data_IF_986438467754
#
_entry.id   IF_986438467754
#
_cell.length_a   1.000
_cell.length_b   1.000
_cell.length_c   1.000
_cell.angle_alpha   90.00
_cell.angle_beta   90.00
_cell.angle_gamma   90.00
#
_symmetry.space_group_name_H-M   'P 1'
#
loop_
_entity.id
_entity.type
_entity.pdbx_description
1 polymer ?
#
# COMPACT_ATOMS: atom_id res chain seq x y z
N UNK A 1 8.62 15.82 -18.68
CA UNK A 1 7.52 15.23 -18.33
C UNK A 1 7.98 15.65 -16.68
N UNK A 2 6.37 16.09 -16.35
CA UNK A 2 6.00 16.35 -15.20
C UNK A 2 5.13 14.97 -14.35
N UNK A 3 5.97 14.87 -12.94
CA UNK A 3 5.32 13.54 -12.10
C UNK A 3 4.58 13.81 -11.17
N UNK A 4 3.49 13.63 -11.04
CA UNK A 4 2.50 14.04 -10.15
C UNK A 4 2.36 12.96 -9.37
N UNK A 5 2.12 12.91 -8.01
CA UNK A 5 2.15 11.75 -6.95
C UNK A 5 1.09 12.31 -5.80
N UNK A 6 0.05 11.37 -5.85
CA UNK A 6 -1.41 12.04 -5.17
C UNK A 6 -0.72 11.16 -3.60
N UNK A 7 -0.91 11.72 -2.04
CA UNK A 7 -0.42 11.18 -1.29
C UNK A 7 -2.23 10.99 -1.01
N UNK A 8 -2.59 9.83 -0.55
CA UNK A 8 -4.11 10.36 -0.01
C UNK A 8 -4.43 10.01 1.54
N UNK A 9 -4.67 11.05 2.59
CA UNK A 9 -5.13 10.78 3.73
C UNK A 9 -4.24 10.82 4.49
N UNK A 10 -2.83 11.49 4.60
CA UNK A 10 -1.96 11.99 5.14
C UNK A 10 -1.96 12.34 6.66
N UNK A 11 -2.94 12.95 6.90
CA UNK A 11 -3.52 13.61 8.02
C UNK A 11 -4.08 11.65 8.98
N UNK A 12 -4.55 10.82 8.17
CA UNK A 12 -4.99 9.63 9.10
C UNK A 12 -4.09 8.57 8.48
N UNK A 13 -3.63 8.34 7.81
CA UNK A 13 -3.05 7.26 7.08
C UNK A 13 -1.39 7.60 6.92
N UNK A 14 -0.41 7.37 8.20
CA UNK A 14 0.51 7.65 7.93
C UNK A 14 1.43 6.92 9.40
N UNK A 15 1.00 5.80 9.49
CA UNK A 15 1.38 5.30 10.30
C UNK A 15 2.89 4.41 10.44
N UNK A 16 3.99 4.69 11.54
CA UNK A 16 5.03 4.09 10.95
C UNK A 16 5.91 4.97 9.47
N UNK A 17 5.58 6.45 9.61
CA UNK A 17 6.37 7.16 8.67
C UNK A 17 5.80 6.70 7.25
N UNK A 18 4.76 6.36 6.50
CA UNK A 18 4.52 5.86 5.43
C UNK A 18 4.97 7.11 4.47
N UNK A 19 4.68 8.38 4.88
CA UNK A 19 5.46 9.96 4.25
C UNK A 19 6.86 9.62 3.68
N UNK A 20 7.39 8.72 4.57
CA UNK A 20 9.09 8.74 3.97
C UNK A 20 9.42 8.03 2.46
N UNK A 21 7.97 7.43 2.00
CA UNK A 21 7.78 6.84 0.33
C UNK A 21 7.84 7.80 -0.02
N UNK A 22 7.29 9.16 0.06
CA UNK A 22 6.79 10.31 -0.89
C UNK A 22 8.00 11.13 -0.70
N UNK A 23 8.74 11.40 0.16
CA UNK A 23 9.88 12.10 0.44
C UNK A 23 11.66 11.56 -0.78
N UNK A 24 11.19 10.06 -0.51
CA UNK A 24 11.64 9.31 -1.51
C UNK A 24 11.67 9.33 -3.21
N UNK A 25 10.59 9.06 -3.10
CA UNK A 25 10.06 9.47 -4.65
C UNK A 25 10.64 10.47 -5.14
N UNK A 26 10.16 11.86 -4.25
CA UNK A 26 10.34 12.72 -4.75
C UNK A 26 12.09 13.43 -4.81
N UNK A 27 12.81 13.17 -3.94
CA UNK A 27 14.36 12.82 -3.85
C UNK A 27 14.78 12.37 -5.29
N UNK A 28 14.51 10.93 -5.50
CA UNK A 28 14.86 10.74 -6.62
C UNK A 28 14.77 11.06 -8.01
N UNK A 29 13.45 11.63 -7.76
CA UNK A 29 13.28 12.67 -9.28
C UNK A 29 13.90 13.28 -9.35
N UNK A 30 14.30 14.49 -8.09
CA UNK A 30 15.32 15.66 -8.24
C UNK A 30 16.60 15.25 -8.47
N UNK A 31 17.53 13.74 -8.00
CA UNK A 31 18.43 13.65 -8.44
C UNK A 31 18.57 13.24 -9.87
N UNK A 32 17.52 12.82 -10.79
CA UNK A 32 18.10 12.66 -12.02
C UNK A 32 16.93 13.43 -12.82
N UNK A 33 17.03 15.07 -12.38
CA UNK A 33 16.32 16.24 -13.25
C UNK A 33 15.10 15.58 -13.70
N UNK A 34 14.20 14.87 -12.76
CA UNK A 34 12.51 14.65 -13.41
C UNK A 34 11.86 15.52 -12.42
N UNK A 35 11.16 16.83 -13.42
CA UNK A 35 10.13 17.70 -12.35
C UNK A 35 8.79 16.66 -11.97
N UNK A 36 8.48 16.71 -10.66
CA UNK A 36 7.99 16.09 -9.69
C UNK A 36 6.97 16.89 -8.66
N UNK A 37 5.75 16.90 -8.16
CA UNK A 37 5.57 17.48 -7.16
C UNK A 37 4.41 16.43 -6.53
N UNK A 38 4.23 16.46 -5.39
CA UNK A 38 3.14 16.10 -4.54
C UNK A 38 1.75 16.64 -3.85
N UNK A 39 0.42 15.90 -4.12
CA UNK A 39 -0.82 16.11 -3.54
C UNK A 39 -1.10 15.66 -2.73
N UNK A 40 -1.03 16.42 -1.59
CA UNK A 40 -1.72 15.59 -0.92
C UNK A 40 -3.40 15.96 -0.41
N UNK A 41 -4.15 14.92 -0.49
CA UNK A 41 -5.62 14.78 -0.20
C UNK A 41 -6.10 14.78 0.82
N UNK A 42 -6.89 15.50 1.73
CA UNK A 42 -7.64 15.03 3.03
C UNK A 42 -9.10 14.41 2.39
N UNK A 43 -9.75 14.15 3.56
CA UNK A 43 -11.25 13.75 3.28
C UNK A 43 -12.10 14.64 2.42
N UNK A 44 -12.06 16.36 2.64
CA UNK A 44 -12.61 16.82 2.63
C UNK A 44 -12.16 17.25 1.03
N UNK A 45 -11.27 16.85 0.39
CA UNK A 45 -10.79 17.13 -1.15
C UNK A 45 -11.84 16.37 -2.07
N UNK A 46 -11.71 16.66 -3.35
CA UNK A 46 -12.20 16.03 -4.30
C UNK A 46 -10.76 15.21 -5.06
N UNK A 47 -10.64 14.21 -5.18
CA UNK A 47 -9.87 13.81 -6.11
C UNK A 47 -10.04 13.37 -7.41
N UNK A 48 -9.05 13.71 -8.33
CA UNK A 48 -9.32 13.87 -9.97
C UNK A 48 -7.82 12.47 -10.07
N UNK A 49 -7.92 11.40 -10.30
CA UNK A 49 -7.15 10.96 -10.41
C UNK A 49 -6.69 10.82 -11.68
N UNK A 50 -7.14 11.30 -12.89
CA UNK A 50 -6.36 11.35 -14.31
C UNK A 50 -5.44 12.83 -14.28
N UNK A 51 -5.16 13.01 -13.43
CA UNK A 51 -3.80 13.97 -13.02
C UNK A 51 -3.00 13.27 -12.31
N UNK A 52 -3.00 12.15 -11.74
CA UNK A 52 -2.18 11.54 -10.79
C UNK A 52 -1.15 9.97 -11.41
N UNK A 53 0.00 10.61 -11.55
CA UNK A 53 0.74 9.32 -12.08
C UNK A 53 0.65 8.02 -10.99
N UNK A 54 1.07 8.80 -9.81
CA UNK A 54 0.95 7.55 -8.48
C UNK A 54 0.89 7.84 -7.49
N UNK A 55 -0.30 6.99 -6.72
CA UNK A 55 -0.90 7.17 -5.85
C UNK A 55 -0.45 6.16 -4.42
N UNK A 56 -0.41 7.30 -3.28
CA UNK A 56 0.20 6.65 -1.89
C UNK A 56 -0.70 6.88 -1.18
N UNK A 57 -1.24 5.35 -0.82
CA UNK A 57 -2.46 4.85 0.46
C UNK A 57 -1.20 4.52 1.80
N UNK A 58 -1.10 5.14 3.10
CA UNK A 58 -0.33 4.36 3.91
C UNK A 58 -1.33 4.04 4.86
N UNK A 59 -0.72 3.58 6.14
CA UNK A 59 -1.05 2.92 6.93
C UNK A 59 -1.90 3.64 8.36
N UNK A 60 -2.47 3.25 9.02
CA UNK A 60 -3.76 3.91 9.87
C UNK A 60 -4.12 2.37 10.78
N UNK A 61 -4.44 3.07 12.20
CA UNK A 61 -5.23 2.52 12.79
C UNK A 61 -6.86 1.90 12.50
N UNK A 62 -7.45 0.92 12.89
CA UNK A 62 -8.80 0.63 12.46
C UNK A 62 -10.06 1.51 12.32
N UNK A 63 -9.94 2.58 13.15
CA UNK A 63 -11.01 3.92 13.14
C UNK A 63 -10.58 4.63 11.91
N UNK A 64 -9.47 4.71 11.68
CA UNK A 64 -8.86 5.81 10.65
C UNK A 64 -8.99 5.30 9.05
N UNK A 65 -8.80 3.96 9.49
CA UNK A 65 -9.17 3.33 8.33
C UNK A 65 -10.63 3.41 7.61
N UNK A 66 -11.20 2.75 8.66
CA UNK A 66 -12.71 2.89 8.75
C UNK A 66 -13.37 4.18 8.17
N UNK A 67 -12.74 5.50 8.30
CA UNK A 67 -13.08 6.75 8.25
C UNK A 67 -12.73 6.86 6.56
N UNK A 68 -11.75 6.35 6.08
CA UNK A 68 -10.76 6.61 4.72
C UNK A 68 -11.70 5.64 3.60
N UNK A 69 -12.02 4.22 4.22
CA UNK A 69 -13.06 3.37 3.40
C UNK A 69 -13.94 3.78 3.08
N UNK A 70 -14.95 4.45 4.11
CA UNK A 70 -16.09 5.44 3.63
C UNK A 70 -15.84 6.66 2.72
N UNK A 71 -15.12 7.42 2.91
CA UNK A 71 -14.66 8.36 2.03
C UNK A 71 -14.28 7.86 0.53
N UNK A 72 -13.26 6.80 0.17
CA UNK A 72 -12.65 6.15 -0.44
C UNK A 72 -13.81 5.16 -1.30
N UNK A 73 -14.80 5.41 -0.94
CA UNK A 73 -15.99 4.00 -1.51
C UNK A 73 -16.78 5.01 -2.33
N UNK A 74 -17.16 6.45 -1.64
CA UNK A 74 -17.80 7.18 -2.75
C UNK A 74 -17.34 7.44 -3.84
N UNK A 75 -15.92 7.21 -3.99
CA UNK A 75 -15.61 7.39 -5.45
C UNK A 75 -14.02 6.05 -6.32
N UNK A 76 -15.11 4.96 -5.59
CA UNK A 76 -14.41 3.72 -5.75
C UNK A 76 -14.32 3.77 -7.44
N UNK A 77 -15.60 3.90 -8.03
CA UNK A 77 -15.54 4.02 -9.37
C UNK A 77 -14.28 4.34 -10.26
N UNK A 78 -14.25 5.56 -9.83
CA UNK A 78 -13.01 6.36 -10.44
C UNK A 78 -11.61 5.72 -9.96
N UNK A 79 -11.49 5.52 -8.92
CA UNK A 79 -9.83 4.55 -8.52
C UNK A 79 -10.26 3.28 -8.83
N UNK A 80 -10.69 2.40 -9.52
CA UNK A 80 -11.10 1.26 -10.07
C UNK A 80 -10.41 1.31 -11.28
N UNK A 81 -11.21 2.50 -12.39
CA UNK A 81 -11.14 2.82 -13.88
C UNK A 81 -9.08 3.53 -13.60
N UNK A 82 -9.12 4.55 -12.69
CA UNK A 82 -7.61 4.57 -12.74
C UNK A 82 -6.40 3.36 -13.14
N UNK A 83 -6.71 2.33 -11.88
CA UNK A 83 -6.15 0.83 -11.79
C UNK A 83 -6.32 0.29 -12.58
N UNK A 84 -7.44 0.29 -13.52
CA UNK A 84 -7.27 -0.59 -14.88
C UNK A 84 -6.96 -0.23 -15.69
N UNK A 85 -7.02 1.05 -15.95
CA UNK A 85 -6.29 2.14 -17.29
C UNK A 85 -4.75 1.69 -16.53
N UNK A 86 -4.08 1.75 -15.51
CA UNK A 86 -2.42 1.03 -15.59
C UNK A 86 -2.21 2.42 -14.34
N UNK A 87 -2.99 3.03 -13.94
CA UNK A 87 -2.28 4.02 -13.14
C UNK A 87 -1.56 2.89 -11.96
N UNK A 88 -0.68 3.60 -11.19
CA UNK A 88 0.46 3.37 -10.42
C UNK A 88 0.02 3.90 -8.68
N UNK A 89 -0.27 2.42 -8.29
CA UNK A 89 -0.54 2.67 -6.85
C UNK A 89 0.50 1.93 -5.57
N UNK A 90 1.20 2.70 -4.78
CA UNK A 90 1.71 1.97 -3.55
C UNK A 90 0.57 2.01 -2.15
N UNK A 91 0.72 0.95 -1.49
CA UNK A 91 -0.79 0.43 -0.69
C UNK A 91 0.33 -0.02 0.38
N UNK A 92 -0.08 0.44 1.64
CA UNK A 92 0.81 -0.18 3.13
C UNK A 92 0.52 -0.14 3.84
N UNK A 93 0.33 -1.91 4.70
CA UNK A 93 -0.72 -2.28 5.49
C UNK A 93 -2.12 -1.61 5.73
N UNK A 94 -2.57 -1.15 6.47
CA UNK A 94 -4.24 -0.27 6.35
C UNK A 94 -4.68 -0.04 5.19
N UNK A 95 -3.63 0.73 4.37
CA UNK A 95 -4.16 0.76 3.16
C UNK A 95 -4.25 -0.34 1.81
N UNK A 96 -3.30 -0.99 2.17
CA UNK A 96 -3.17 -2.62 1.66
C UNK A 96 -4.29 -3.37 1.78
N UNK A 97 -5.31 -3.64 2.97
CA UNK A 97 -6.34 -3.90 3.23
C UNK A 97 -7.38 -3.81 2.62
N UNK A 98 -7.39 -2.03 2.75
CA UNK A 98 -8.41 -1.48 2.09
C UNK A 98 -8.59 -1.91 0.64
N UNK A 99 -7.39 -2.10 -0.07
CA UNK A 99 -7.55 -2.51 -1.73
C UNK A 99 -8.65 -4.04 -2.19
N UNK A 100 -9.06 -4.56 -1.13
CA UNK A 100 -9.37 -6.03 -0.90
C UNK A 100 -10.83 -5.59 -0.56
N UNK A 101 -11.75 -7.19 -0.59
CA UNK A 101 -13.37 -7.15 -0.66
C UNK A 101 -13.42 -6.86 0.65
N UNK A 102 -12.67 -7.12 2.01
CA UNK A 102 -13.15 -6.69 3.14
C UNK A 102 -11.77 -6.75 4.45
N UNK A 103 -11.64 -6.36 5.14
CA UNK A 103 -10.83 -6.48 6.62
C UNK A 103 -11.71 -7.21 7.19
N UNK A 104 -11.61 -7.70 8.46
CA UNK A 104 -12.33 -8.09 9.63
C UNK A 104 -11.57 -7.58 10.95
N UNK A 105 -12.00 -6.94 11.83
CA UNK A 105 -11.86 -6.40 12.56
C UNK A 105 -12.22 -6.97 13.93
N UNK A 106 -11.61 -6.56 15.66
CA UNK A 106 -12.49 -7.34 16.42
C UNK A 106 -13.42 -5.71 16.54
N UNK A 107 -13.94 -5.04 16.29
CA UNK A 107 -15.29 -3.58 16.08
C UNK A 107 -15.96 -4.69 15.01
N UNK A 108 -15.79 -5.26 14.04
CA UNK A 108 -16.75 -5.58 13.11
C UNK A 108 -16.07 -5.59 11.47
N UNK A 109 -16.16 -5.99 10.45
CA UNK A 109 -16.22 -5.71 8.88
C UNK A 109 -15.74 -4.51 8.65
N UNK A 110 -15.29 -4.07 8.05
CA UNK A 110 -14.75 -3.05 7.05
C UNK A 110 -14.96 -3.70 6.00
N UNK A 111 -15.92 -3.09 4.81
CA UNK A 111 -15.88 -3.71 3.15
C UNK A 111 -14.82 -3.01 2.80
N UNK A 112 -13.83 -2.94 1.89
CA UNK A 112 -12.87 -2.46 1.29
C UNK A 112 -13.21 -2.24 0.43
N UNK A 113 -12.53 -2.00 -0.99
CA UNK A 113 -12.91 -1.15 -1.94
C UNK A 113 -12.76 -2.17 -3.55
N UNK A 114 -12.62 -3.36 -3.26
CA UNK A 114 -12.73 -4.38 -4.04
C UNK A 114 -11.34 -4.00 -5.32
N UNK A 115 -10.83 -3.40 -5.55
CA UNK A 115 -9.96 -3.08 -6.65
C UNK A 115 -9.01 -4.34 -6.73
N UNK A 116 -8.57 -4.85 -5.55
CA UNK A 116 -7.82 -6.49 -6.13
C UNK A 116 -9.01 -7.43 -5.48
N UNK A 117 -8.41 -8.40 -6.03
CA UNK A 117 -9.28 -9.80 -5.42
C UNK A 117 -8.24 -10.46 -4.22
N UNK A 118 -8.55 -9.89 -2.75
CA UNK A 118 -7.72 -10.04 -1.46
C UNK A 118 -9.11 -9.70 -0.51
N UNK A 119 -8.86 -10.43 0.42
CA UNK A 119 -9.80 -10.28 1.92
C UNK A 119 -8.78 -10.41 2.59
N UNK A 120 -8.85 -9.98 4.26
CA UNK A 120 -8.35 -9.74 5.08
C UNK A 120 -8.92 -9.94 6.59
N UNK A 121 -8.48 -11.54 7.27
CA UNK A 121 -8.98 -11.89 8.22
C UNK A 121 -8.29 -11.45 9.73
N UNK A 122 -9.15 -11.02 10.72
CA UNK A 122 -8.55 -10.74 12.02
C UNK A 122 -7.50 -11.68 11.87
N UNK A 123 -6.02 -11.54 12.54
CA UNK A 123 -5.58 -12.68 13.48
C UNK A 123 -5.60 -12.24 14.71
N UNK A 124 -4.65 -13.40 15.50
CA UNK A 124 -3.80 -13.28 16.92
C UNK A 124 -3.07 -14.61 17.06
N UNK A 125 -2.07 -13.92 17.59
CA UNK A 125 -1.29 -12.91 18.10
C UNK A 125 -1.10 -12.03 16.95
N UNK A 126 -0.53 -10.30 17.05
CA UNK A 126 -0.28 -9.47 15.86
C UNK A 126 1.13 -10.64 15.00
N UNK A 127 1.42 -10.13 14.05
CA UNK A 127 2.46 -10.55 13.17
C UNK A 127 3.60 -9.30 13.35
N UNK A 128 4.57 -9.52 14.22
CA UNK A 128 5.82 -8.40 14.50
C UNK A 128 6.87 -8.41 14.20
N UNK A 129 7.58 -8.10 13.27
CA UNK A 129 9.11 -8.74 12.86
C UNK A 129 9.31 -7.94 11.78
N UNK A 130 10.91 -8.19 11.75
CA UNK A 130 11.73 -7.61 10.46
C UNK A 130 11.14 -8.49 9.77
N UNK A 131 11.12 -8.23 8.09
CA UNK A 131 10.79 -8.61 7.00
C UNK A 131 11.69 -8.93 5.99
N UNK A 132 12.33 -10.16 5.66
CA UNK A 132 13.39 -9.59 4.40
C UNK A 132 12.45 -10.89 2.96
N UNK A 133 12.14 -10.58 1.91
CA UNK A 133 11.63 -10.97 0.84
C UNK A 133 12.93 -11.16 -0.20
N UNK A 134 12.18 -12.25 -1.18
CA UNK A 134 12.89 -12.41 -2.88
C UNK A 134 11.33 -11.89 -3.35
N UNK A 135 11.92 -11.08 -4.51
CA UNK A 135 11.37 -10.66 -5.78
C UNK A 135 12.25 -10.90 -6.88
N UNK A 136 11.67 -12.18 -7.86
CA UNK A 136 12.67 -12.40 -8.94
C UNK A 136 12.95 -10.82 -9.79
N UNK A 137 12.13 -10.05 -9.87
CA UNK A 137 12.35 -8.61 -10.36
C UNK A 137 13.45 -8.09 -9.81
N UNK A 138 14.33 -8.09 -9.26
CA UNK A 138 15.27 -7.65 -8.25
C UNK A 138 16.47 -8.53 -8.07
N UNK A 139 17.74 -7.89 -8.51
CA UNK A 139 18.77 -8.85 -7.41
C UNK A 139 19.15 -8.84 -6.07
N UNK A 140 18.67 -7.51 -5.77
CA UNK A 140 18.58 -7.99 -3.82
C UNK A 140 17.45 -8.22 -3.36
N UNK A 141 17.32 -8.57 -2.27
CA UNK A 141 16.16 -8.69 -1.27
C UNK A 141 15.58 -7.23 -0.93
N UNK A 142 14.23 -7.74 -0.56
CA UNK A 142 13.38 -6.22 -0.33
C UNK A 142 13.57 -6.31 1.40
N UNK A 143 13.39 -5.89 2.29
CA UNK A 143 13.84 -5.79 3.38
C UNK A 143 12.68 -4.53 4.07
N UNK A 144 12.25 -4.88 5.47
CA UNK A 144 11.08 -4.11 6.18
C UNK A 144 11.29 -4.49 7.25
N UNK A 145 9.88 -3.50 8.11
CA UNK A 145 9.34 -4.62 8.89
C UNK A 145 7.51 -4.39 8.80
N UNK A 146 7.35 -5.59 9.90
CA UNK A 146 5.72 -6.01 9.69
C UNK A 146 5.18 -5.69 10.82
N UNK A 147 4.26 -4.93 11.04
CA UNK A 147 3.05 -5.02 12.43
C UNK A 147 1.70 -4.98 12.23
N UNK A 148 1.11 -6.31 11.69
CA UNK A 148 -0.12 -6.06 11.88
C UNK A 148 -0.98 -7.58 12.45
N UNK A 149 -2.30 -7.40 12.57
CA UNK A 149 -2.96 -8.22 12.87
C UNK A 149 -3.59 -8.99 12.06
N UNK A 150 -4.19 -8.17 10.46
CA UNK A 150 -4.42 -8.70 10.01
C UNK A 150 -3.89 -9.96 9.24
N UNK A 151 -4.60 -11.02 8.40
CA UNK A 151 -4.59 -12.40 8.01
C UNK A 151 -5.09 -12.24 6.58
N UNK A 152 -3.80 -11.49 5.34
CA UNK A 152 -4.59 -11.51 3.81
C UNK A 152 -4.21 -12.55 3.31
N UNK A 153 -5.54 -13.03 2.32
CA UNK A 153 -5.39 -13.96 1.15
C UNK A 153 -5.54 -12.92 -0.24
N UNK A 154 -4.58 -13.53 -1.27
CA UNK A 154 -4.59 -12.95 -2.13
C UNK A 154 -5.55 -13.49 -3.35
N UNK A 155 -5.29 -14.67 -3.21
CA UNK A 155 -6.37 -15.41 -4.05
C UNK A 155 -5.39 -16.07 -5.18
N UNK A 156 -5.69 -15.81 -6.39
CA UNK A 156 -4.80 -16.26 -7.51
C UNK A 156 -3.81 -15.02 -8.16
N UNK A 157 -3.79 -14.03 -7.09
CA UNK A 157 -2.80 -12.71 -7.40
C UNK A 157 -1.44 -13.31 -7.14
N UNK A 158 -0.68 -12.19 -8.09
CA UNK A 158 1.04 -12.70 -7.82
C UNK A 158 0.99 -11.89 -6.54
N UNK A 159 2.07 -12.53 -5.50
CA UNK A 159 2.60 -11.62 -3.90
C UNK A 159 3.73 -10.88 -4.68
N UNK A 160 3.76 -9.90 -3.96
CA UNK A 160 4.87 -8.95 -4.05
C UNK A 160 6.57 -9.81 -3.90
N UNK A 161 6.28 -10.40 -3.39
CA UNK A 161 7.39 -11.46 -3.06
C UNK A 161 7.50 -12.51 -2.23
N UNK A 162 8.22 -13.56 -1.64
CA UNK A 162 8.43 -14.43 -1.32
C UNK A 162 9.27 -14.29 0.11
N UNK A 163 8.36 -14.68 0.97
CA UNK A 163 9.28 -14.19 2.55
C UNK A 163 10.62 -15.40 2.63
N UNK A 164 11.72 -15.11 2.93
CA UNK A 164 12.96 -15.60 3.66
C UNK A 164 12.80 -15.18 5.01
N UNK A 165 12.33 -14.44 5.28
CA UNK A 165 12.36 -14.56 7.00
C UNK A 165 11.20 -13.46 7.24
N UNK A 166 10.26 -13.54 8.33
CA UNK A 166 9.54 -12.39 8.84
C UNK A 166 8.23 -13.80 8.85
N UNK A 167 7.08 -13.13 8.68
CA UNK A 167 5.88 -13.73 8.58
C UNK A 167 5.07 -13.64 7.06
N UNK A 168 4.72 -12.55 6.71
CA UNK A 168 3.92 -11.93 5.40
C UNK A 168 2.91 -11.59 5.83
N UNK A 169 1.71 -11.67 4.60
CA UNK A 169 0.46 -11.83 4.27
C UNK A 169 -0.08 -12.60 5.69
N UNK A 170 0.16 -13.50 5.63
CA UNK A 170 -0.34 -14.28 6.67
C UNK A 170 0.33 -15.01 7.95
N UNK A 171 1.25 -15.07 7.74
CA UNK A 171 1.92 -16.36 8.07
C UNK A 171 2.26 -17.68 8.40
N UNK A 172 1.53 -17.97 7.33
CA UNK A 172 1.63 -19.19 6.61
C UNK A 172 1.66 -19.70 5.33
N UNK A 173 1.63 -19.16 3.95
CA UNK A 173 1.77 -18.94 3.01
C UNK A 173 3.23 -19.00 2.31
N UNK A 174 3.97 -18.31 2.95
CA UNK A 174 5.33 -17.70 2.96
C UNK A 174 5.09 -16.63 1.88
N UNK A 175 4.18 -15.75 1.53
CA UNK A 175 4.01 -15.30 0.96
C UNK A 175 3.50 -13.54 1.47
N UNK A 176 4.55 -12.08 0.72
CA UNK A 176 3.72 -11.39 1.39
C UNK A 176 3.59 -10.16 -0.07
N UNK A 177 2.65 -9.20 0.83
CA UNK A 177 2.21 -8.29 -0.70
C UNK A 177 1.30 -9.25 -1.51
N UNK A 178 0.85 -8.39 -2.74
CA UNK A 178 0.22 -8.26 -3.86
C UNK A 178 0.96 -7.59 -5.14
N UNK A 179 0.97 -8.10 -5.96
CA UNK A 179 0.91 -7.30 -7.40
C UNK A 179 -0.02 -7.32 -8.11
N UNK A 180 -1.00 -6.64 -8.75
CA UNK A 180 -2.14 -6.25 -9.32
C UNK A 180 -1.94 -4.97 -10.92
N UNK A 181 -1.63 -5.74 -11.90
CA UNK A 181 -1.40 -4.66 -12.43
C UNK A 181 0.09 -3.75 -12.16
N UNK A 182 0.04 -2.22 -12.14
CA UNK A 182 1.05 -1.53 -11.52
C UNK A 182 0.71 -1.26 -10.37
N UNK A 183 -0.39 -1.72 -9.62
CA UNK A 183 -0.83 -1.67 -7.88
C UNK A 183 0.36 -2.80 -6.81
N UNK A 184 1.17 -2.17 -6.37
CA UNK A 184 1.85 -2.45 -5.24
C UNK A 184 1.34 -2.87 -3.71
N UNK A 185 0.35 -3.77 -2.79
CA UNK A 185 -0.04 -3.55 -2.00
C UNK A 185 1.05 -4.61 -0.80
N UNK A 186 1.29 -3.95 0.41
CA UNK A 186 2.44 -4.46 1.20
C UNK A 186 2.45 -4.21 2.31
N UNK A 187 2.50 -5.30 3.50
CA UNK A 187 2.30 -5.16 5.07
C UNK A 187 4.64 -4.28 5.26
N UNK A 188 4.65 -4.03 4.02
CA UNK A 188 6.51 -3.62 4.88
C UNK A 188 6.20 -2.01 5.28
N UNK A 189 6.90 -1.92 5.88
CA UNK A 189 6.72 -0.46 6.80
C UNK A 189 8.79 -0.11 7.13
N UNK A 190 9.13 0.74 7.16
CA UNK A 190 10.04 1.51 7.63
C UNK A 190 10.61 2.33 7.20
N UNK A 191 10.20 3.21 6.02
CA UNK A 191 9.43 3.24 5.14
C UNK A 191 9.69 2.06 3.75
N UNK A 192 9.19 1.78 2.81
CA UNK A 192 9.82 0.71 2.07
C UNK A 192 10.92 1.48 1.02
N UNK A 193 10.46 2.55 0.49
CA UNK A 193 11.38 2.96 -0.36
C UNK A 193 12.63 3.42 -0.11
N UNK A 194 12.88 3.77 1.51
CA UNK A 194 13.75 4.34 1.45
C UNK A 194 14.90 3.31 1.97
N UNK A 195 14.68 2.10 2.28
CA UNK A 195 15.10 1.01 2.84
C UNK A 195 15.44 0.30 1.72
N UNK A 196 14.60 0.26 0.35
CA UNK A 196 14.68 -0.81 -1.05
C UNK A 196 14.76 0.19 -2.00
N UNK A 197 16.38 0.71 -1.84
CA UNK A 197 16.59 2.37 -3.35
C UNK A 197 16.19 1.56 -4.21
N UNK A 198 16.94 -0.25 -4.44
CA UNK A 198 16.77 -0.31 -5.88
C UNK A 198 14.99 -0.69 -6.66
N UNK A 199 13.75 -0.45 -5.80
CA UNK A 199 12.76 -0.52 -5.73
C UNK A 199 11.80 0.62 -6.40
N UNK A 200 12.87 2.27 -5.81
CA UNK A 200 12.47 3.60 -6.11
C UNK A 200 12.95 3.96 -7.08
N UNK A 201 13.77 3.02 -7.65
CA UNK A 201 14.74 3.40 -9.48
C UNK A 201 14.34 2.34 -10.50
#
# INVERSE_FOLDING_TARGET
MKLTIGHLYPDLLNLYGDRGNIQCMMKRCQWRGIDAETIEFTLEDKIDFTKLDIVLLGGGSDREQMLVCDRLRTIQKDFHDYVEDGGSVIAVCGGYQLLGHYYDTDEGRIEGLSLVDLYTEQGSPRLIDNIVLQNDAFEHPIVGFENHGGRTYIGENRPFGRVLYGHGNNGEDGTEGVLYKNVVGTYLHGPLLPKNPHISD
#
